data_IF_922486495300
#
_entry.id   IF_922486495300
#
_cell.length_a   1.000
_cell.length_b   1.000
_cell.length_c   1.000
_cell.angle_alpha   90.00
_cell.angle_beta   90.00
_cell.angle_gamma   90.00
#
_symmetry.space_group_name_H-M   'P 1'
#
loop_
_entity.id
_entity.type
_entity.pdbx_description
1 polymer ?
#
# COMPACT_ATOMS: atom_id res chain seq x y z
N UNK A 1 -20.28 -12.50 -20.32
CA UNK A 1 -20.27 -12.77 -21.55
C UNK A 1 -18.31 -12.80 -22.03
N UNK A 2 -17.66 -13.38 -22.00
CA UNK A 2 -16.46 -12.92 -22.86
C UNK A 2 -16.30 -12.60 -24.07
N UNK A 3 -16.55 -10.81 -23.90
CA UNK A 3 -16.66 -10.21 -25.41
C UNK A 3 -14.95 -9.27 -25.63
N UNK A 4 -14.60 -8.72 -26.31
CA UNK A 4 -13.10 -8.18 -27.10
C UNK A 4 -13.63 -6.68 -26.43
N UNK A 5 -14.60 -6.06 -25.65
CA UNK A 5 -14.29 -4.91 -24.67
C UNK A 5 -14.53 -5.40 -23.39
N UNK A 6 -14.51 -6.77 -22.84
CA UNK A 6 -13.91 -7.10 -21.88
C UNK A 6 -12.32 -6.91 -21.33
N UNK A 7 -11.66 -7.36 -22.76
CA UNK A 7 -9.97 -7.59 -23.04
C UNK A 7 -9.33 -5.98 -22.90
N UNK A 8 -10.24 -4.99 -23.89
CA UNK A 8 -9.87 -3.83 -23.90
C UNK A 8 -10.00 -2.94 -22.79
N UNK A 9 -10.78 -3.29 -22.00
CA UNK A 9 -10.35 -2.47 -20.44
C UNK A 9 -11.14 -0.89 -20.12
N UNK A 10 -11.89 -0.82 -21.88
CA UNK A 10 -12.57 0.88 -21.27
C UNK A 10 -13.42 1.02 -20.13
N UNK A 11 -13.63 -0.33 -19.22
CA UNK A 11 -14.57 -0.03 -18.18
C UNK A 11 -13.57 0.37 -16.79
N UNK A 12 -12.39 0.24 -16.81
CA UNK A 12 -11.72 0.16 -15.69
C UNK A 12 -11.57 1.78 -15.70
N UNK A 13 -11.99 2.21 -14.18
CA UNK A 13 -12.32 3.15 -13.52
C UNK A 13 -10.69 3.81 -13.43
N UNK A 14 -10.62 5.36 -13.40
CA UNK A 14 -9.58 6.24 -12.90
C UNK A 14 -9.28 5.93 -11.33
N UNK A 15 -7.99 5.15 -11.16
CA UNK A 15 -7.44 5.29 -9.67
C UNK A 15 -7.18 7.33 -9.00
N UNK A 16 -6.79 8.04 -9.64
CA UNK A 16 -7.28 9.12 -8.83
C UNK A 16 -8.43 9.80 -9.04
N UNK A 17 -9.31 9.32 -8.77
CA UNK A 17 -10.90 9.95 -8.77
C UNK A 17 -11.65 9.36 -7.58
N UNK A 18 -11.18 8.08 -7.07
CA UNK A 18 -11.68 7.13 -5.97
C UNK A 18 -11.59 7.95 -4.60
N UNK A 19 -12.72 8.26 -3.69
CA UNK A 19 -12.48 8.15 -2.17
C UNK A 19 -11.69 7.62 -1.86
N UNK A 20 -11.22 6.25 -2.08
CA UNK A 20 -9.95 5.61 -1.80
C UNK A 20 -9.06 5.52 -2.27
N UNK A 21 -8.11 5.78 -2.22
CA UNK A 21 -6.64 5.92 -3.08
C UNK A 21 -5.86 5.50 -3.45
N UNK A 22 -5.15 3.94 -3.97
CA UNK A 22 -4.57 3.36 -3.78
C UNK A 22 -2.85 3.81 -3.91
N UNK A 23 -2.83 3.72 -2.96
CA UNK A 23 -0.79 4.57 -2.84
C UNK A 23 0.14 3.34 -3.16
N UNK A 24 -0.64 1.66 -3.48
CA UNK A 24 0.44 1.03 -3.43
C UNK A 24 -0.81 -0.57 -3.64
N UNK A 25 -0.63 -1.30 -4.72
CA UNK A 25 -1.58 -2.37 -5.19
C UNK A 25 -0.58 -3.18 -5.96
N UNK A 26 -0.52 -4.71 -5.36
CA UNK A 26 -0.15 -6.04 -5.97
C UNK A 26 -1.32 -6.99 -6.26
N UNK A 27 -2.50 -7.00 -6.66
CA UNK A 27 -3.73 -7.56 -6.46
C UNK A 27 -3.40 -8.80 -7.65
N UNK A 28 -3.36 -9.81 -7.57
CA UNK A 28 -3.44 -10.97 -8.65
C UNK A 28 -4.67 -11.95 -8.05
N UNK A 29 -5.65 -12.01 -8.98
CA UNK A 29 -7.18 -12.82 -8.10
C UNK A 29 -8.00 -13.42 -9.33
N UNK A 30 -7.68 -15.14 -9.10
CA UNK A 30 -7.97 -15.91 -10.11
C UNK A 30 -9.78 -15.50 -9.72
N UNK A 31 -10.57 -15.99 -10.80
CA UNK A 31 -11.95 -15.74 -11.33
C UNK A 31 -12.30 -16.93 -11.01
N UNK A 32 -14.07 -17.08 -10.42
CA UNK A 32 -14.46 -18.04 -10.50
C UNK A 32 -15.13 -18.55 -11.84
N UNK A 33 -14.42 -19.63 -12.47
CA UNK A 33 -14.35 -19.95 -13.87
C UNK A 33 -15.87 -20.82 -14.08
N UNK A 34 -16.81 -20.16 -15.25
CA UNK A 34 -17.53 -20.88 -15.15
C UNK A 34 -17.31 -22.18 -16.46
N UNK A 35 -17.80 -23.43 -16.71
CA UNK A 35 -17.56 -24.92 -17.03
C UNK A 35 -16.79 -24.86 -18.49
N UNK A 36 -16.95 -23.67 -19.01
CA UNK A 36 -16.11 -23.20 -20.03
C UNK A 36 -15.01 -22.58 -20.38
N UNK A 37 -14.55 -22.18 -19.06
CA UNK A 37 -13.14 -21.13 -19.26
C UNK A 37 -12.40 -22.19 -18.43
N UNK A 38 -11.20 -22.72 -19.36
CA UNK A 38 -10.02 -23.42 -18.24
C UNK A 38 -9.32 -22.58 -17.20
N UNK A 39 -9.11 -21.46 -17.44
CA UNK A 39 -8.74 -20.13 -16.12
C UNK A 39 -9.18 -18.54 -16.29
N UNK A 40 -9.15 -18.10 -15.38
CA UNK A 40 -9.68 -16.32 -15.29
C UNK A 40 -8.81 -16.22 -14.52
N UNK A 41 -8.11 -14.89 -15.16
CA UNK A 41 -7.49 -14.03 -13.61
C UNK A 41 -7.13 -12.66 -14.02
N UNK A 42 -7.26 -11.79 -12.70
CA UNK A 42 -7.30 -10.33 -13.04
C UNK A 42 -6.31 -9.69 -12.27
N UNK A 43 -5.10 -9.09 -13.28
CA UNK A 43 -4.00 -8.77 -12.13
C UNK A 43 -4.35 -7.01 -12.09
N UNK A 44 -4.26 -6.56 -10.92
CA UNK A 44 -4.30 -5.11 -10.88
C UNK A 44 -2.63 -4.44 -10.11
N UNK A 45 -2.00 -3.80 -10.70
CA UNK A 45 -0.72 -3.08 -10.15
C UNK A 45 -0.93 -1.84 -9.72
N UNK A 46 -0.86 -0.98 -8.90
CA UNK A 46 -0.28 0.12 -8.70
C UNK A 46 0.34 0.90 -8.04
N UNK A 47 1.36 1.78 -8.64
CA UNK A 47 2.83 2.33 -7.64
C UNK A 47 2.34 3.81 -7.65
N UNK A 48 2.48 4.53 -6.73
CA UNK A 48 2.58 5.82 -6.68
C UNK A 48 3.81 6.53 -6.12
N UNK A 49 4.07 7.99 -6.68
CA UNK A 49 5.23 8.47 -6.38
C UNK A 49 4.69 10.06 -5.78
N UNK A 50 4.60 10.63 -4.58
CA UNK A 50 4.54 12.06 -4.28
C UNK A 50 5.41 12.85 -4.92
N UNK A 51 5.25 13.71 -6.15
CA UNK A 51 5.97 14.35 -6.71
C UNK A 51 6.53 15.27 -6.24
N UNK A 52 7.99 16.48 -5.94
CA UNK A 52 7.75 17.44 -5.52
C UNK A 52 7.54 18.79 -6.43
N UNK A 53 7.02 19.71 -5.82
CA UNK A 53 7.29 21.10 -6.61
C UNK A 53 8.12 20.97 -7.57
N UNK A 54 7.98 21.21 -8.92
CA UNK A 54 8.87 21.70 -10.08
C UNK A 54 9.00 20.46 -10.56
N UNK A 55 8.80 18.89 -10.20
CA UNK A 55 9.01 17.90 -10.89
C UNK A 55 8.45 17.52 -11.49
N UNK A 56 7.07 17.85 -11.64
CA UNK A 56 6.08 17.26 -12.63
C UNK A 56 6.10 16.81 -14.03
N UNK A 57 7.06 17.81 -14.83
CA UNK A 57 7.07 17.25 -15.92
C UNK A 57 8.76 16.54 -16.12
N UNK A 58 9.12 16.06 -15.23
CA UNK A 58 10.14 15.09 -15.11
C UNK A 58 9.22 13.53 -15.03
N UNK A 59 8.59 14.09 -13.78
CA UNK A 59 7.80 12.44 -13.45
C UNK A 59 6.63 12.06 -14.41
N UNK A 60 6.39 13.27 -15.12
CA UNK A 60 5.48 12.35 -16.14
C UNK A 60 5.94 12.05 -17.24
N UNK A 61 7.25 11.54 -17.49
CA UNK A 61 7.86 10.79 -18.38
C UNK A 61 8.40 9.50 -18.09
N UNK A 62 8.02 9.32 -16.76
CA UNK A 62 7.96 8.06 -16.27
C UNK A 62 6.88 7.16 -16.28
N UNK A 63 6.94 5.84 -17.00
CA UNK A 63 5.49 4.54 -17.19
C UNK A 63 5.94 3.52 -15.73
N UNK A 64 5.09 2.85 -16.48
CA UNK A 64 4.81 1.74 -15.40
C UNK A 64 6.43 0.87 -15.24
N UNK A 65 6.94 1.07 -16.27
CA UNK A 65 8.88 0.01 -16.09
C UNK A 65 9.16 0.84 -15.01
N UNK A 66 8.82 1.85 -15.01
CA UNK A 66 10.20 3.21 -13.96
C UNK A 66 9.33 3.24 -12.75
N UNK A 67 7.99 3.03 -12.50
CA UNK A 67 7.55 3.14 -10.92
C UNK A 67 7.62 1.92 -10.41
N UNK A 68 6.71 0.50 -11.37
CA UNK A 68 6.87 -0.86 -10.92
C UNK A 68 6.76 -1.11 -9.93
N UNK A 69 6.72 -2.87 -9.41
CA UNK A 69 6.51 -2.78 -7.89
C UNK A 69 7.81 -3.86 -7.20
N UNK A 70 8.62 -3.25 -7.90
CA UNK A 70 10.12 -3.59 -6.93
C UNK A 70 9.73 -3.27 -6.06
N UNK A 71 10.44 -3.64 -4.91
CA UNK A 71 10.56 -3.71 -3.53
C UNK A 71 11.98 -2.79 -3.26
N UNK A 72 11.67 -1.31 -2.24
CA UNK A 72 12.66 -0.75 -2.18
C UNK A 72 13.87 -0.74 -1.56
N UNK A 73 14.98 0.20 -2.09
CA UNK A 73 16.20 -0.19 -1.00
C UNK A 73 16.94 0.94 -0.96
N UNK A 74 17.30 1.46 0.15
CA UNK A 74 18.31 2.18 0.65
C UNK A 74 19.38 1.03 -0.36
N UNK A 75 20.73 2.42 -0.36
CA UNK A 75 21.84 1.91 -1.16
C UNK A 75 22.86 2.91 -0.84
N UNK A 76 24.15 2.63 -1.33
CA UNK A 76 25.26 3.65 -1.17
C UNK A 76 25.37 3.81 -2.65
N UNK A 77 26.06 4.69 -3.01
CA UNK A 77 26.65 5.29 -4.59
C UNK A 77 27.66 5.73 -4.68
N UNK A 78 28.78 6.40 -5.53
CA UNK A 78 29.21 7.15 -5.69
C UNK A 78 28.94 8.50 -4.86
N UNK A 79 28.30 9.12 -4.76
CA UNK A 79 27.52 10.65 -4.31
C UNK A 79 26.99 10.81 -2.80
N UNK A 80 26.88 9.47 -2.50
CA UNK A 80 26.64 8.98 -0.90
C UNK A 80 25.25 7.78 -0.48
N UNK A 81 24.72 8.31 0.42
CA UNK A 81 24.36 7.38 0.66
C UNK A 81 22.58 8.10 0.42
N UNK A 82 21.65 7.02 -0.46
CA UNK A 82 20.72 7.06 -0.73
C UNK A 82 19.38 6.44 -0.63
N UNK A 83 18.63 7.24 0.76
CA UNK A 83 17.45 6.65 1.42
C UNK A 83 16.63 6.13 0.62
N UNK A 84 15.71 4.93 1.22
CA UNK A 84 14.69 3.94 0.45
C UNK A 84 13.29 4.74 0.15
N UNK A 85 13.40 6.02 0.54
CA UNK A 85 12.09 6.88 0.45
C UNK A 85 11.87 8.04 -0.39
N UNK A 86 13.07 7.86 -0.96
CA UNK A 86 13.42 8.97 -2.41
C UNK A 86 13.47 8.40 -3.23
N UNK A 87 12.88 9.05 -4.58
CA UNK A 87 12.82 8.47 -5.53
C UNK A 87 13.83 9.01 -6.57
N UNK A 88 14.68 8.55 -7.16
CA UNK A 88 16.09 8.84 -8.02
C UNK A 88 15.90 8.21 -9.23
N UNK A 89 16.06 8.91 -10.38
CA UNK A 89 16.20 8.16 -11.65
C UNK A 89 17.39 8.76 -12.17
N UNK A 90 17.79 8.03 -13.17
CA UNK A 90 19.56 8.04 -13.27
C UNK A 90 18.96 8.83 -14.83
N UNK A 91 18.33 9.74 -15.31
CA UNK A 91 17.37 10.43 -16.57
C UNK A 91 17.49 11.76 -16.00
N UNK A 92 17.34 12.22 -14.39
CA UNK A 92 18.00 13.15 -13.98
C UNK A 92 18.31 13.52 -12.95
N UNK A 93 19.23 15.01 -12.79
CA UNK A 93 20.06 14.92 -11.56
C UNK A 93 19.51 15.00 -10.22
N UNK A 94 18.37 16.06 -10.55
CA UNK A 94 17.23 16.12 -8.87
C UNK A 94 16.45 15.06 -8.63
N UNK A 95 16.23 14.58 -7.10
CA UNK A 95 14.95 13.62 -6.76
C UNK A 95 13.54 14.13 -7.07
N UNK A 96 12.69 13.44 -8.14
CA UNK A 96 11.81 13.87 -8.31
C UNK A 96 10.36 13.56 -7.07
N UNK A 97 11.07 12.69 -6.21
CA UNK A 97 9.37 12.75 -5.10
C UNK A 97 10.46 11.69 -4.07
N UNK A 98 9.04 11.41 -3.37
CA UNK A 98 9.54 10.35 -1.92
C UNK A 98 7.73 9.11 -2.12
N UNK A 99 8.33 7.98 -2.26
CA UNK A 99 7.86 6.65 -1.89
C UNK A 99 6.75 7.24 -0.60
N UNK A 100 5.44 7.45 -0.76
CA UNK A 100 4.59 6.99 0.25
C UNK A 100 4.57 5.82 0.98
N UNK A 101 4.40 4.69 0.47
CA UNK A 101 5.04 3.08 0.77
C UNK A 101 6.29 2.57 0.32
N UNK A 102 6.76 2.35 1.25
CA UNK A 102 8.17 1.26 1.41
C UNK A 102 8.11 -0.11 1.36
N UNK A 103 8.32 -0.50 0.03
CA UNK A 103 8.64 -1.83 0.41
C UNK A 103 9.36 -2.69 0.62
N UNK A 104 9.78 -3.41 1.61
CA UNK A 104 11.11 -3.39 1.91
C UNK A 104 11.10 -5.34 2.05
N UNK A 105 11.90 -5.47 0.88
CA UNK A 105 12.52 -6.64 0.51
C UNK A 105 13.15 -7.36 1.64
N UNK A 106 12.39 -8.52 2.46
CA UNK A 106 13.01 -9.68 3.36
C UNK A 106 13.32 -10.61 2.62
N UNK A 107 14.64 -10.80 1.96
CA UNK A 107 15.25 -12.18 1.47
C UNK A 107 15.33 -13.36 1.94
N UNK A 108 14.28 -13.73 0.94
CA UNK A 108 13.78 -14.93 1.33
C UNK A 108 12.20 -15.48 1.52
N UNK A 109 11.30 -14.13 2.07
CA UNK A 109 9.99 -14.16 1.85
C UNK A 109 9.72 -13.90 0.74
N UNK A 110 8.43 -14.89 0.54
CA UNK A 110 7.89 -14.79 -0.75
C UNK A 110 7.22 -12.90 -0.80
N UNK A 111 7.02 -12.55 0.00
CA UNK A 111 6.14 -11.60 0.16
C UNK A 111 6.99 -9.96 0.75
N UNK A 112 6.80 -8.83 0.13
CA UNK A 112 7.86 -7.73 1.39
C UNK A 112 6.87 -7.77 2.37
N UNK A 113 7.37 -6.60 3.51
CA UNK A 113 6.64 -5.89 4.48
C UNK A 113 6.76 -4.17 3.75
N UNK A 114 5.17 -4.24 3.63
CA UNK A 114 4.79 -2.26 3.27
C UNK A 114 4.49 -1.48 4.53
N UNK A 115 5.49 -0.80 5.15
CA UNK A 115 5.69 0.29 5.35
C UNK A 115 4.61 2.01 4.42
N UNK A 116 3.99 2.29 5.64
CA UNK A 116 3.49 3.52 5.56
C UNK A 116 4.67 4.65 5.77
N UNK A 117 4.68 5.21 4.93
CA UNK A 117 5.93 6.59 5.56
C UNK A 117 5.02 7.57 6.34
N UNK A 118 5.72 7.28 7.50
CA UNK A 118 6.30 7.66 8.83
C UNK A 118 5.73 9.45 9.21
N UNK A 119 5.83 9.82 8.24
CA UNK A 119 5.50 11.46 8.28
C UNK A 119 4.25 11.66 7.24
N UNK A 120 3.68 10.82 6.92
CA UNK A 120 2.22 10.99 6.60
C UNK A 120 1.58 10.47 8.00
N UNK A 121 1.72 9.59 8.73
CA UNK A 121 1.42 9.02 10.38
C UNK A 121 1.48 10.43 10.89
N UNK A 122 2.45 11.07 11.07
CA UNK A 122 2.60 12.10 11.88
C UNK A 122 2.28 13.14 11.44
N UNK A 123 1.86 13.63 10.10
CA UNK A 123 1.20 14.81 9.71
C UNK A 123 -0.51 15.09 9.75
N UNK A 124 -0.65 13.41 9.39
CA UNK A 124 -1.64 13.48 9.92
C UNK A 124 -2.48 13.19 10.53
N UNK A 125 -1.63 13.27 11.79
CA UNK A 125 -1.78 12.90 13.67
C UNK A 125 -2.88 11.35 13.81
N UNK A 126 -2.14 10.26 13.29
CA UNK A 126 -2.94 8.79 12.89
C UNK A 126 -2.50 7.65 14.00
N UNK A 127 -3.80 7.31 14.66
CA UNK A 127 -3.25 6.20 15.48
C UNK A 127 -3.28 4.81 14.77
N UNK A 128 -2.65 3.93 14.78
CA UNK A 128 -2.40 3.01 14.40
C UNK A 128 -3.67 1.78 14.76
N UNK A 129 -3.84 0.85 14.85
CA UNK A 129 -4.44 -0.57 15.34
C UNK A 129 -4.37 -1.51 13.79
N UNK A 130 -3.51 -2.53 13.89
CA UNK A 130 -3.46 -3.78 12.99
C UNK A 130 -3.31 -3.04 12.00
N UNK A 131 -3.90 -3.00 10.95
CA UNK A 131 -3.88 -2.82 9.28
C UNK A 131 -4.39 -1.65 9.12
N UNK A 132 -5.03 -0.61 10.46
CA UNK A 132 -5.64 0.07 10.00
C UNK A 132 -5.37 1.43 10.43
N UNK A 133 -5.51 2.94 10.04
CA UNK A 133 -4.59 3.79 10.89
C UNK A 133 -6.30 4.96 10.99
N UNK A 134 -6.57 5.03 12.15
CA UNK A 134 -7.53 5.73 12.33
C UNK A 134 -7.39 8.23 12.69
N UNK A 135 -8.09 8.60 12.40
CA UNK A 135 -7.91 9.87 13.12
C UNK A 135 -8.44 9.86 14.21
N UNK A 136 -7.93 10.04 15.80
CA UNK A 136 -8.97 9.95 16.71
C UNK A 136 -9.17 11.87 17.02
N UNK A 137 -8.96 12.73 16.48
CA UNK A 137 -8.99 14.23 16.42
C UNK A 137 -10.26 14.24 15.88
N UNK A 138 -11.00 13.03 14.92
CA UNK A 138 -11.60 13.17 13.80
C UNK A 138 -12.95 12.06 14.30
N UNK A 139 -13.42 11.73 15.32
CA UNK A 139 -13.63 10.90 16.04
C UNK A 139 -13.36 9.46 15.44
N UNK A 140 -12.13 9.32 15.53
CA UNK A 140 -11.85 7.72 15.09
C UNK A 140 -11.70 7.34 14.11
N UNK A 141 -12.07 8.57 13.14
CA UNK A 141 -12.34 8.00 11.39
C UNK A 141 -11.25 7.32 11.11
N UNK A 142 -11.62 6.64 10.00
CA UNK A 142 -10.67 5.56 9.31
C UNK A 142 -10.14 6.16 8.25
N UNK A 143 -8.72 6.73 7.99
CA UNK A 143 -8.29 7.36 6.87
C UNK A 143 -6.88 6.33 5.93
N UNK A 144 -6.74 5.21 6.94
CA UNK A 144 -5.73 4.34 5.92
C UNK A 144 -6.06 3.17 5.73
N UNK A 145 -6.00 2.24 5.32
CA UNK A 145 -5.88 0.74 5.38
C UNK A 145 -5.09 -0.51 4.57
N UNK A 146 -4.29 -1.47 5.30
CA UNK A 146 -3.57 -1.87 4.42
C UNK A 146 -4.37 -3.41 4.06
N UNK A 147 -4.48 -3.60 3.30
CA UNK A 147 -5.72 -5.20 2.67
C UNK A 147 -4.67 -6.40 2.42
N UNK A 148 -5.01 -7.27 3.32
CA UNK A 148 -3.84 -8.29 3.20
C UNK A 148 -4.69 -9.59 2.62
N UNK A 149 -4.22 -10.36 1.71
CA UNK A 149 -4.42 -11.88 1.51
C UNK A 149 -3.56 -12.69 1.53
N UNK A 150 -4.23 -13.55 2.44
CA UNK A 150 -3.47 -14.67 3.06
C UNK A 150 -1.77 -14.50 3.64
N UNK A 151 -1.97 -13.27 4.65
CA UNK A 151 -1.13 -12.66 5.05
C UNK A 151 -0.43 -11.56 4.12
N UNK A 152 0.14 -11.71 3.01
CA UNK A 152 0.56 -11.33 2.59
C UNK A 152 -0.33 -9.77 1.80
N UNK A 153 0.64 -8.38 2.11
CA UNK A 153 0.12 -6.84 1.54
C UNK A 153 0.18 -7.18 0.19
N UNK A 154 -1.95 -6.74 -0.13
CA UNK A 154 -2.12 -6.75 -1.50
C UNK A 154 -2.79 -5.04 -2.03
N UNK A 155 -2.84 -4.18 -1.11
CA UNK A 155 -3.29 -3.19 -1.09
C UNK A 155 -2.94 -2.32 -0.20
N UNK A 156 -2.59 -1.09 -0.24
CA UNK A 156 -2.48 0.01 1.16
C UNK A 156 -3.20 1.29 0.23
N UNK A 157 -4.49 1.70 0.90
CA UNK A 157 -5.32 2.87 0.56
C UNK A 157 -5.20 3.89 1.53
N UNK A 158 -5.44 5.05 1.14
CA UNK A 158 -5.87 6.33 1.88
C UNK A 158 -7.10 7.25 1.47
N UNK A 159 -7.81 7.85 2.18
CA UNK A 159 -8.91 8.81 1.74
C UNK A 159 -8.22 9.94 1.21
N UNK A 160 -8.98 10.13 0.36
CA UNK A 160 -8.61 11.02 -1.00
C UNK A 160 -8.84 12.51 -0.28
N UNK A 161 -9.43 13.13 0.97
CA UNK A 161 -9.64 14.32 1.43
C UNK A 161 -8.35 14.16 2.47
N UNK A 162 -7.70 13.14 3.36
CA UNK A 162 -6.78 13.16 3.88
C UNK A 162 -5.70 13.07 3.07
N UNK A 163 -5.38 12.62 2.22
CA UNK A 163 -4.22 12.51 1.05
C UNK A 163 -4.07 14.01 0.43
N UNK A 164 -4.98 14.64 0.21
CA UNK A 164 -5.08 15.81 -0.84
C UNK A 164 -4.45 17.07 0.37
N UNK A 165 -5.11 17.11 1.66
CA UNK A 165 -4.65 17.72 2.69
C UNK A 165 -2.85 17.60 3.09
N UNK A 166 -2.69 16.51 3.31
CA UNK A 166 -1.15 15.99 3.25
C UNK A 166 -0.30 16.45 2.28
N UNK A 167 -0.52 16.25 1.08
CA UNK A 167 -0.04 17.01 -0.37
C UNK A 167 0.00 18.25 -0.24
N UNK A 168 -0.87 18.84 -0.22
CA UNK A 168 -0.95 20.22 -0.07
C UNK A 168 0.10 20.65 1.12
N UNK A 169 0.01 20.76 2.21
CA UNK A 169 1.03 20.75 3.13
C UNK A 169 2.39 20.34 2.66
N UNK A 170 2.74 19.60 2.30
CA UNK A 170 4.04 19.67 1.56
C UNK A 170 4.56 20.20 0.43
N UNK A 171 3.40 20.65 -0.46
CA UNK A 171 3.69 21.17 -1.97
C UNK A 171 3.88 20.20 -2.45
N UNK A 172 3.39 19.07 -2.93
CA UNK A 172 3.79 17.85 -3.53
C UNK A 172 2.34 17.51 -4.21
N UNK A 173 2.53 16.61 -5.38
CA UNK A 173 1.19 16.14 -6.10
C UNK A 173 1.67 14.63 -6.53
N UNK A 174 0.47 13.70 -6.57
CA UNK A 174 0.29 12.35 -6.28
C UNK A 174 0.53 12.12 -7.64
N UNK A 175 1.68 11.14 -8.12
CA UNK A 175 1.55 10.50 -9.77
C UNK A 175 1.42 9.75 -9.50
N UNK A 176 0.69 8.61 -10.66
CA UNK A 176 0.38 6.76 -10.60
C UNK A 176 0.36 6.28 -11.57
N UNK A 177 1.18 5.07 -11.75
CA UNK A 177 1.20 4.32 -12.40
C UNK A 177 0.40 3.39 -12.14
N UNK A 178 -0.13 2.73 -13.09
CA UNK A 178 -1.23 1.62 -13.00
C UNK A 178 -0.96 0.58 -14.16
N UNK A 179 -1.12 -0.67 -13.75
CA UNK A 179 -1.25 -1.96 -15.10
C UNK A 179 -2.18 -2.70 -14.38
N UNK A 180 -3.21 -2.73 -15.31
CA UNK A 180 -4.41 -3.79 -15.19
C UNK A 180 -3.94 -5.05 -16.06
N UNK A 181 -4.07 -6.16 -15.96
CA UNK A 181 -4.31 -7.59 -17.10
C UNK A 181 -5.19 -8.41 -16.66
N UNK A 182 -6.07 -8.51 -17.67
CA UNK A 182 -7.37 -9.74 -17.59
C UNK A 182 -6.68 -10.77 -18.70
N UNK A 183 -6.48 -11.81 -18.14
CA UNK A 183 -6.10 -13.28 -18.46
C UNK A 183 -7.51 -14.04 -18.51
N UNK A 184 -7.69 -14.55 -19.59
CA UNK A 184 -8.73 -15.63 -19.78
C UNK A 184 -8.22 -17.18 -20.66
N UNK A 185 -8.30 -18.62 -20.26
CA UNK A 185 -7.97 -19.70 -20.93
C UNK A 185 -9.15 -20.07 -21.02
N UNK A 186 -9.29 -20.48 -22.89
CA UNK A 186 -10.66 -20.99 -23.28
C UNK A 186 -9.79 -22.23 -23.87
N UNK A 187 -10.76 -23.43 -24.11
CA UNK A 187 -10.34 -24.80 -25.02
C UNK A 187 -10.69 -24.57 -26.28
N UNK A 188 -11.47 -23.60 -26.66
CA UNK A 188 -11.87 -23.02 -28.34
C UNK A 188 -11.35 -21.86 -28.05
N UNK A 189 -11.16 -21.32 -29.43
CA UNK A 189 -10.99 -19.95 -29.87
C UNK A 189 -12.26 -19.22 -29.75
N UNK A 190 -11.98 -18.10 -29.28
CA UNK A 190 -12.89 -17.13 -28.97
C UNK A 190 -13.30 -16.19 -30.12
N UNK A 191 -14.92 -15.91 -29.74
CA UNK A 191 -15.72 -15.73 -31.11
C UNK A 191 -15.72 -14.87 -32.10
N UNK A 192 -14.58 -13.98 -31.54
CA UNK A 192 -13.70 -12.51 -31.56
C UNK A 192 -12.66 -12.52 -31.74
N UNK A 193 -11.73 -11.49 -32.87
CA UNK A 193 -10.80 -11.45 -33.08
C UNK A 193 -9.87 -10.30 -33.12
N UNK A 194 -8.31 -10.04 -33.21
CA UNK A 194 -7.40 -9.22 -33.12
C UNK A 194 -6.88 -9.44 -34.59
N UNK A 195 -6.05 -8.41 -34.70
CA UNK A 195 -5.10 -8.62 -35.56
C UNK A 195 -3.85 -9.73 -35.04
N UNK A 196 -3.28 -10.27 -36.48
CA UNK A 196 -2.18 -11.74 -35.68
C UNK A 196 -1.30 -10.55 -35.21
N UNK A 197 -0.66 -9.05 -34.77
CA UNK A 197 0.21 -8.72 -34.11
C UNK A 197 -0.04 -8.33 -32.64
N UNK A 198 -2.10 -8.44 -32.42
CA UNK A 198 -2.55 -8.18 -31.42
C UNK A 198 -3.31 -6.41 -31.83
N UNK A 199 -4.18 -6.28 -30.68
CA UNK A 199 -4.81 -5.11 -30.68
C UNK A 199 -3.91 -4.36 -29.83
N UNK A 200 -3.91 -2.94 -30.26
CA UNK A 200 -2.81 -1.65 -29.71
C UNK A 200 -3.76 -0.39 -29.93
N UNK A 201 -4.12 0.36 -28.67
CA UNK A 201 -5.01 1.28 -28.86
C UNK A 201 -4.16 2.47 -27.40
N UNK A 202 -3.83 3.65 -28.22
CA UNK A 202 -3.33 5.04 -27.61
C UNK A 202 -4.13 5.76 -27.52
N UNK A 203 -4.47 6.63 -25.83
CA UNK A 203 -5.75 6.77 -25.56
C UNK A 203 -5.14 8.12 -24.49
N UNK A 204 -4.41 9.32 -24.78
CA UNK A 204 -4.12 10.38 -23.96
C UNK A 204 -2.69 9.62 -23.29
N UNK A 205 -2.75 9.08 -21.75
CA UNK A 205 -1.79 8.22 -21.25
C UNK A 205 -1.88 7.27 -21.02
N UNK A 206 -3.52 6.26 -21.65
CA UNK A 206 -3.71 5.17 -21.54
C UNK A 206 -3.24 4.25 -22.66
N UNK A 207 -2.27 3.19 -22.33
CA UNK A 207 -2.25 2.05 -23.70
C UNK A 207 -2.93 0.82 -23.22
N UNK A 208 -3.49 0.81 -24.49
CA UNK A 208 -4.48 -0.91 -23.95
C UNK A 208 -4.05 -1.50 -25.14
N UNK A 209 -3.57 -2.98 -25.01
CA UNK A 209 -3.16 -3.87 -25.38
C UNK A 209 -3.94 -5.36 -25.44
N UNK A 210 -3.96 -5.80 -26.76
CA UNK A 210 -5.01 -7.28 -26.78
C UNK A 210 -4.30 -8.10 -27.41
N UNK A 211 -3.97 -9.62 -26.84
CA UNK A 211 -3.46 -10.25 -27.57
C UNK A 211 -4.01 -11.89 -27.28
N UNK A 212 -4.90 -12.70 -28.54
CA UNK A 212 -5.04 -14.04 -28.43
C UNK A 212 -3.71 -14.92 -29.01
N UNK A 213 -3.49 -16.09 -28.62
CA UNK A 213 -2.51 -16.88 -29.00
C UNK A 213 -2.94 -18.68 -28.76
N UNK A 214 -2.62 -19.67 -28.93
CA UNK A 214 -2.21 -20.91 -28.47
C UNK A 214 -1.59 -20.74 -27.40
N UNK A 215 -1.96 -21.56 -26.26
CA UNK A 215 -1.09 -21.70 -24.88
C UNK A 215 0.00 -22.27 -25.74
N UNK A 216 0.61 -23.33 -26.68
CA UNK A 216 1.57 -23.87 -27.36
C UNK A 216 2.30 -22.95 -27.84
N UNK A 217 1.67 -22.12 -28.57
CA UNK A 217 2.34 -20.75 -29.47
C UNK A 217 3.33 -19.74 -28.24
N UNK A 218 2.75 -19.95 -27.26
CA UNK A 218 3.39 -19.07 -26.04
C UNK A 218 4.98 -19.49 -24.54
N UNK A 219 4.56 -21.02 -25.45
CA UNK A 219 5.60 -21.74 -24.51
C UNK A 219 4.91 -22.25 -23.34
N UNK A 220 3.64 -22.19 -23.01
CA UNK A 220 2.85 -22.01 -21.56
C UNK A 220 2.19 -23.45 -21.90
N UNK A 221 2.67 -24.46 -20.71
CA UNK A 221 2.26 -26.00 -20.60
C UNK A 221 0.70 -25.61 -20.22
N UNK A 222 -0.48 -26.62 -21.35
CA UNK A 222 -1.38 -26.90 -21.97
C UNK A 222 -1.93 -26.62 -22.85
N UNK A 223 -3.58 -26.63 -23.13
CA UNK A 223 -4.28 -26.84 -24.22
C UNK A 223 -4.54 -25.61 -24.72
N UNK A 224 -5.89 -25.28 -25.80
CA UNK A 224 -6.50 -24.00 -25.88
C UNK A 224 -5.87 -22.86 -26.23
N UNK A 225 -6.37 -21.33 -26.21
CA UNK A 225 -6.27 -20.18 -26.46
C UNK A 225 -6.41 -19.49 -25.34
N UNK A 226 -4.94 -18.59 -24.89
CA UNK A 226 -5.04 -17.55 -24.02
C UNK A 226 -4.91 -16.27 -24.46
N UNK A 227 -6.07 -15.20 -23.98
CA UNK A 227 -6.87 -14.11 -24.42
C UNK A 227 -6.07 -13.34 -23.00
N UNK A 228 -5.65 -12.20 -23.58
CA UNK A 228 -5.32 -11.00 -22.94
C UNK A 228 -5.28 -10.16 -23.08
N UNK A 229 -5.74 -9.58 -22.17
CA UNK A 229 -5.33 -7.90 -22.12
C UNK A 229 -5.01 -6.92 -21.21
N UNK A 230 -4.13 -6.46 -21.15
CA UNK A 230 -3.38 -5.42 -20.58
C UNK A 230 -4.02 -3.39 -20.89
N UNK A 231 -3.91 -3.15 -19.50
CA UNK A 231 -3.87 -1.88 -19.64
C UNK A 231 -2.92 -1.00 -18.71
N UNK A 232 -2.12 0.07 -19.69
CA UNK A 232 -0.86 0.79 -18.43
C UNK A 232 -1.88 2.25 -18.36
N UNK A 233 -2.01 2.96 -17.27
CA UNK A 233 -2.27 4.17 -17.29
C UNK A 233 -1.46 4.62 -16.58
N UNK A 234 -1.40 6.27 -16.72
CA UNK A 234 -0.15 7.10 -15.66
C UNK A 234 -1.52 8.29 -15.59
N UNK A 235 -1.44 8.17 -14.21
CA UNK A 235 -2.71 9.62 -13.44
C UNK A 235 -1.91 10.62 -12.91
N UNK A 236 -2.85 11.76 -12.68
CA UNK A 236 -2.31 12.59 -11.53
C UNK A 236 -3.42 12.83 -10.55
N UNK A 237 -3.35 12.90 -9.29
CA UNK A 237 -4.02 13.45 -7.89
C UNK A 237 -3.73 14.69 -7.71
N UNK A 238 -4.16 15.23 -8.02
CA UNK A 238 -3.67 17.20 -7.66
C UNK A 238 -4.30 17.55 -6.38
N UNK A 239 -3.71 17.46 -5.52
CA UNK A 239 -4.10 18.34 -4.29
C UNK A 239 -4.73 19.79 -4.32
N UNK A 240 -6.04 20.07 -3.41
CA UNK A 240 -6.73 21.40 -3.35
C UNK A 240 -5.26 22.75 -2.70
N UNK A 241 -5.79 23.61 -2.66
CA UNK A 241 -5.42 24.63 -1.94
C UNK A 241 -4.68 24.56 -1.07
N UNK A 242 -6.01 23.98 -0.37
CA UNK A 242 -6.56 24.13 1.18
C UNK A 242 -5.64 23.18 2.33
N UNK A 243 -4.78 23.36 3.40
CA UNK A 243 -4.72 21.61 4.32
C UNK A 243 -5.30 22.30 5.65
N UNK A 244 -6.58 21.85 5.93
CA UNK A 244 -7.06 22.06 7.34
C UNK A 244 -6.78 21.40 8.44
N UNK A 245 -5.93 20.10 7.65
CA UNK A 245 -5.63 19.01 8.55
C UNK A 245 -3.99 18.97 9.44
N UNK A 246 -3.92 19.72 8.28
CA UNK A 246 -1.69 19.97 8.62
C UNK A 246 -1.59 20.96 8.59
N UNK A 247 -1.61 21.90 7.49
CA UNK A 247 -1.30 23.03 7.94
C UNK A 247 -2.23 24.29 8.41
N UNK A 248 -3.33 23.57 8.93
CA UNK A 248 -4.65 24.41 10.00
C UNK A 248 -5.33 25.52 8.84
N UNK A 249 -5.52 25.18 7.89
CA UNK A 249 -5.92 26.43 6.83
C UNK A 249 -7.69 26.58 7.50
N UNK A 250 -8.52 27.50 6.87
CA UNK A 250 -9.85 27.80 6.93
C UNK A 250 -10.25 26.60 6.02
N UNK A 251 -11.07 25.72 6.61
CA UNK A 251 -11.84 24.83 5.79
C UNK A 251 -12.36 25.43 4.71
N UNK A 252 -12.60 25.58 3.48
CA UNK A 252 -13.59 26.03 2.47
C UNK A 252 -15.12 25.53 2.75
N UNK A 253 -15.07 24.33 3.12
CA UNK A 253 -16.65 23.78 3.61
C UNK A 253 -16.50 23.43 5.12
N UNK A 254 -17.09 24.59 5.88
CA UNK A 254 -16.90 23.44 6.95
C UNK A 254 -18.01 22.46 7.55
N UNK A 255 -17.27 21.20 7.60
CA UNK A 255 -17.96 19.94 7.60
C UNK A 255 -18.23 19.82 9.04
N UNK A 256 -19.01 19.33 9.33
CA UNK A 256 -19.67 18.94 10.92
C UNK A 256 -18.37 18.10 11.89
N UNK A 257 -17.66 19.01 12.04
CA UNK A 257 -16.90 18.20 13.56
C UNK A 257 -16.15 19.11 13.78
N UNK A 258 -16.56 20.57 14.86
CA UNK A 258 -15.16 21.11 16.07
C UNK A 258 -16.85 21.53 16.67
N UNK A 259 -16.95 20.95 17.94
CA UNK A 259 -17.08 21.20 19.16
C UNK A 259 -15.75 22.45 19.45
N UNK A 260 -16.28 23.88 19.52
CA UNK A 260 -15.09 24.48 19.96
C UNK A 260 -14.41 24.52 20.84
N UNK A 261 -13.05 24.04 21.37
CA UNK A 261 -12.34 23.43 22.37
C UNK A 261 -12.55 25.35 22.75
N UNK A 262 -13.26 25.83 23.41
CA UNK A 262 -13.25 26.60 24.89
C UNK A 262 -11.72 26.41 25.53
N UNK A 263 -10.99 26.96 25.48
CA UNK A 263 -9.88 26.80 26.21
C UNK A 263 -10.23 27.17 27.47
N UNK A 264 -10.85 26.91 28.46
CA UNK A 264 -11.29 27.49 29.86
C UNK A 264 -9.75 27.90 30.55
N UNK A 265 -9.13 28.26 30.29
CA UNK A 265 -8.17 28.94 31.50
C UNK A 265 -8.53 28.89 32.71
N UNK A 266 -8.41 27.80 33.74
CA UNK A 266 -8.62 27.52 34.86
C UNK A 266 -7.48 28.52 35.38
N UNK A 267 -7.82 29.61 35.43
CA UNK A 267 -6.68 30.76 36.59
C UNK A 267 -7.51 30.38 37.77
N UNK A 268 -6.11 29.44 38.55
CA UNK A 268 -6.16 28.81 39.99
C UNK A 268 -5.27 29.97 40.53
N UNK A 269 -5.53 31.07 40.99
CA UNK A 269 -4.92 31.97 41.60
C UNK A 269 -5.33 31.47 43.13
N UNK A 270 -4.18 30.89 43.80
CA UNK A 270 -3.77 31.34 45.16
C UNK A 270 -3.28 29.78 46.29
N UNK A 271 -2.47 29.57 45.94
CA UNK A 271 -2.46 29.09 47.64
C UNK A 271 -0.63 28.94 47.61
N UNK A 272 0.38 29.87 48.90
CA UNK A 272 1.51 29.85 48.78
C UNK A 272 1.96 28.81 49.40
N UNK A 273 3.62 28.94 49.71
CA UNK A 273 4.56 28.11 50.06
C UNK A 273 3.85 27.73 51.37
N UNK A 274 4.62 26.22 52.63
CA UNK A 274 6.07 26.24 52.66
C UNK A 274 6.26 24.99 53.16
N UNK A 275 7.16 24.60 52.96
CA UNK A 275 7.80 23.25 54.06
C UNK A 275 8.76 21.82 53.33
N UNK A 276 9.79 21.54 53.26
CA UNK A 276 10.86 20.75 53.11
C UNK A 276 10.22 19.31 53.91
N UNK A 277 10.64 18.59 53.14
CA UNK A 277 10.81 17.00 53.64
C UNK A 277 10.88 15.91 52.90
N UNK A 278 12.21 15.47 52.77
CA UNK A 278 13.13 14.07 52.48
C UNK A 278 12.00 13.01 52.81
N UNK A 279 11.90 11.92 51.92
CA UNK A 279 12.61 10.13 52.11
C UNK A 279 11.58 9.25 51.57
N UNK A 280 12.09 8.71 50.58
CA UNK A 280 12.32 7.37 50.17
C UNK A 280 10.82 6.42 49.50
N UNK A 281 11.30 6.06 48.47
CA UNK A 281 11.03 4.98 47.81
C UNK A 281 9.97 4.34 48.15
N UNK A 282 9.26 3.18 47.02
CA UNK A 282 8.79 2.02 46.51
C UNK A 282 7.08 1.95 47.13
N UNK A 283 6.37 2.34 46.40
CA UNK A 283 5.75 0.38 46.05
C UNK A 283 4.53 1.00 45.26
N UNK A 284 4.33 0.10 44.02
CA UNK A 284 3.26 0.12 43.28
C UNK A 284 2.17 -0.72 43.66
N UNK A 285 0.67 -0.71 43.78
CA UNK A 285 -0.43 -1.37 44.06
C UNK A 285 -0.72 -2.14 43.65
N UNK A 286 -0.48 -3.70 42.89
CA UNK A 286 -1.13 -4.92 42.12
C UNK A 286 -2.64 -4.44 42.61
N UNK A 287 -3.14 -4.30 42.35
CA UNK A 287 -4.94 -4.75 42.21
C UNK A 287 -5.53 -6.25 42.49
N UNK A 288 -5.46 -7.29 43.44
CA UNK A 288 -6.39 -8.28 43.39
C UNK A 288 -7.91 -8.08 43.46
N UNK A 289 -8.83 -8.31 43.10
CA UNK A 289 -10.08 -9.02 43.57
C UNK A 289 -10.07 -10.36 43.36
N UNK A 290 -10.63 -10.86 44.42
CA UNK A 290 -10.77 -11.80 44.63
C UNK A 290 -12.41 -12.91 43.60
N UNK A 291 -11.28 -14.47 44.03
CA UNK A 291 -12.22 -15.74 44.06
C UNK A 291 -13.62 -16.00 44.10
N UNK A 292 -14.50 -16.48 43.58
CA UNK A 292 -15.20 -17.31 43.87
C UNK A 292 -14.49 -18.88 43.44
N UNK A 293 -14.99 -19.68 44.00
CA UNK A 293 -14.94 -21.42 43.74
C UNK A 293 -15.89 -22.03 44.25
N UNK A 294 -16.20 -22.92 43.48
CA UNK A 294 -16.47 -24.23 43.24
C UNK A 294 -16.83 -25.26 42.18
N UNK A 295 -16.37 -26.26 41.73
CA UNK A 295 -16.38 -27.77 42.25
C UNK A 295 -15.72 -28.67 41.67
N UNK A 296 -15.05 -29.46 42.28
CA UNK A 296 -14.78 -31.19 41.73
C UNK A 296 -14.51 -31.58 40.35
N UNK A 297 -13.77 -32.53 40.33
CA UNK A 297 -13.29 -34.04 39.68
C UNK A 297 -12.83 -33.76 38.34
N UNK A 298 -11.49 -34.58 38.35
CA UNK A 298 -10.54 -34.83 36.74
C UNK A 298 -11.14 -36.25 35.84
N UNK A 299 -9.94 -36.94 35.71
CA UNK A 299 -8.63 -36.26 35.45
C UNK A 299 -8.05 -36.56 33.87
N UNK A 300 -6.68 -36.09 33.93
CA UNK A 300 -5.57 -35.78 32.45
C UNK A 300 -5.68 -37.20 32.10
N UNK A 301 -4.74 -37.25 30.22
CA UNK A 301 -3.87 -37.85 30.35
C UNK A 301 -2.85 -36.81 29.24
N UNK A 302 -1.47 -36.98 29.93
CA UNK A 302 -0.47 -36.83 29.13
C UNK A 302 -0.44 -37.12 27.32
N UNK A 303 0.42 -35.81 26.58
CA UNK A 303 1.39 -36.64 25.59
C UNK A 303 1.52 -35.35 24.89
N UNK A 304 2.94 -34.85 25.53
CA UNK A 304 4.21 -34.66 24.76
C UNK A 304 4.52 -34.30 23.48
N UNK A 305 5.52 -33.14 23.79
CA UNK A 305 6.05 -32.70 23.40
C UNK A 305 7.14 -33.09 22.49
N UNK A 306 7.39 -32.90 21.09
CA UNK A 306 7.63 -33.72 19.64
C UNK A 306 8.64 -32.68 19.81
N UNK A 307 9.92 -32.36 19.68
CA UNK A 307 11.48 -31.46 19.96
C UNK A 307 11.62 -30.93 18.21
N UNK A 308 11.80 -29.94 18.03
CA UNK A 308 12.27 -28.93 16.83
C UNK A 308 13.35 -30.16 16.63
N UNK A 309 13.95 -30.18 15.11
CA UNK A 309 15.57 -30.56 15.15
C UNK A 309 16.30 -29.11 14.61
N UNK A 310 17.62 -28.78 15.26
CA UNK A 310 18.29 -27.87 15.65
C UNK A 310 19.04 -27.98 14.06
N UNK A 311 19.32 -26.93 13.38
CA UNK A 311 20.42 -26.46 12.19
C UNK A 311 21.55 -27.26 12.22
N UNK A 312 22.25 -28.29 11.34
CA UNK A 312 23.57 -28.75 11.56
C UNK A 312 24.24 -27.33 10.68
N UNK A 313 25.82 -27.07 11.51
CA UNK A 313 26.62 -26.18 11.24
C UNK A 313 27.63 -26.53 10.08
N UNK A 314 27.80 -25.86 8.98
CA UNK A 314 27.74 -25.89 7.96
C UNK A 314 29.30 -24.78 8.44
N UNK A 315 30.60 -26.17 8.04
CA UNK A 315 32.04 -25.97 8.45
C UNK A 315 32.26 -25.44 6.98
N UNK A 316 32.63 -24.17 6.77
CA UNK A 316 33.91 -22.98 6.24
C UNK A 316 35.22 -23.72 6.05
N UNK A 317 35.32 -24.03 5.01
CA UNK A 317 36.59 -24.30 4.19
C UNK A 317 37.19 -23.14 3.75
N UNK A 318 38.23 -22.21 3.88
CA UNK A 318 38.48 -21.59 3.16
C UNK A 318 39.28 -22.26 1.78
N UNK A 319 39.60 -21.48 0.45
CA UNK A 319 40.37 -21.56 -0.29
C UNK A 319 41.77 -21.05 -0.31
N UNK A 320 43.17 -21.55 -0.11
CA UNK A 320 44.22 -20.61 -0.99
C UNK A 320 44.65 -21.40 -2.28
N UNK A 321 45.12 -20.67 -3.11
CA UNK A 321 44.72 -21.13 -4.83
C UNK A 321 44.85 -19.68 -4.87
#
# INVERSE_FOLDING_TARGET
MLNQTYFEMADVPASASRTWIPLRENSDVDLDTPADLISASVFTGVATLAVYAGQSENAGRLDWSDLNLQPHRAHVWTDGYHPADIYLDNRFEEPLGINLVIDQDLEGAADGVWHLHSDVVLALRLSRDGDTWFRPEEGWVEVIRLIREDDRPVRLEIRAEFLADYLAARSMTLYLSSYHERIVVTPSAPTFSWPEEGFALEKGRDTHEGRIATQRNLGVPGEGFRIAGALWRTEWFEPGDFSPRVRGDPDPIPSLSRPAREATACRLTGCSEVSTGCISSRVWPAICCATAAAGCAGPAPRRACSALPRPRCISASTPRG
#
